data_IF_988229452285
#
_entry.id   IF_988229452285
#
_cell.length_a   1.000
_cell.length_b   1.000
_cell.length_c   1.000
_cell.angle_alpha   90.00
_cell.angle_beta   90.00
_cell.angle_gamma   90.00
#
_symmetry.space_group_name_H-M   'P 1'
#
loop_
_entity.id
_entity.type
_entity.pdbx_description
1 polymer ?
#
# COMPACT_ATOMS: atom_id res chain seq x y z
N UNK A 1 0.32 0.85 6.72
CA UNK A 1 -0.43 0.89 5.86
C UNK A 1 -0.84 1.69 5.11
N UNK A 2 -0.54 2.62 4.00
CA UNK A 2 -0.66 4.01 3.60
C UNK A 2 -0.85 3.71 2.02
N UNK A 3 -1.88 4.72 1.97
CA UNK A 3 -2.74 5.23 0.23
C UNK A 3 -2.25 5.82 -0.23
N UNK A 4 -1.08 5.63 -1.74
CA UNK A 4 -0.40 6.15 -2.28
C UNK A 4 -1.44 6.77 -3.45
N UNK A 5 -1.64 8.25 -3.78
CA UNK A 5 -2.37 9.12 -4.56
C UNK A 5 -1.47 9.73 -5.40
N UNK A 6 -2.32 10.28 -6.78
CA UNK A 6 -1.91 11.43 -7.55
C UNK A 6 -1.10 10.58 -8.28
N UNK A 7 -0.90 9.29 -8.61
CA UNK A 7 -0.08 8.50 -9.60
C UNK A 7 -0.24 9.05 -11.39
N UNK A 8 0.76 8.76 -12.26
CA UNK A 8 -0.12 8.98 -13.54
C UNK A 8 -0.28 7.34 -14.19
N UNK A 9 -1.53 7.39 -14.57
CA UNK A 9 -2.37 6.13 -15.00
C UNK A 9 -1.76 5.16 -15.15
N UNK A 10 -0.58 4.09 -14.79
CA UNK A 10 0.35 3.29 -15.36
C UNK A 10 -0.66 1.89 -15.72
N UNK A 11 0.08 0.65 -16.85
CA UNK A 11 -0.33 -0.30 -17.02
C UNK A 11 -1.95 -0.58 -18.14
N UNK A 12 -2.43 -1.73 -17.69
CA UNK A 12 -3.20 -1.74 -19.12
C UNK A 12 -4.92 -1.27 -18.23
N UNK A 13 -5.16 -1.63 -17.29
CA UNK A 13 -6.01 -0.89 -16.45
C UNK A 13 -6.14 0.47 -15.71
N UNK A 14 -4.73 0.60 -16.03
CA UNK A 14 -4.85 2.77 -15.75
C UNK A 14 -5.41 2.96 -14.00
N UNK A 15 -4.11 2.01 -13.50
CA UNK A 15 -4.03 2.60 -12.02
C UNK A 15 -3.36 3.70 -11.50
N UNK A 16 -3.93 4.37 -11.10
CA UNK A 16 -3.88 5.62 -10.95
C UNK A 16 -3.47 5.92 -8.86
N UNK A 17 -3.50 4.99 -8.42
CA UNK A 17 -2.93 4.54 -6.84
C UNK A 17 -2.79 3.54 -6.54
N UNK A 18 -2.19 3.54 -5.48
CA UNK A 18 -1.64 2.21 -4.61
C UNK A 18 -1.70 1.99 -2.84
N UNK A 19 -2.31 0.69 -2.68
CA UNK A 19 -2.16 0.37 -1.35
C UNK A 19 -0.75 0.05 -0.90
N UNK A 20 -0.09 0.99 -0.29
CA UNK A 20 1.55 0.34 0.56
C UNK A 20 1.40 -0.46 1.63
N UNK A 21 1.79 -1.58 1.79
CA UNK A 21 1.60 -2.12 2.84
C UNK A 21 3.22 -2.94 3.50
N UNK A 22 3.53 -2.95 4.60
CA UNK A 22 4.48 -2.75 5.48
C UNK A 22 4.45 -3.73 6.29
N UNK A 23 5.27 -5.42 6.29
CA UNK A 23 5.04 -5.86 7.50
C UNK A 23 6.07 -5.78 8.21
N UNK A 24 5.78 -5.24 9.53
CA UNK A 24 6.93 -4.93 10.68
C UNK A 24 7.79 -5.73 11.35
N UNK A 25 7.23 -7.18 11.09
CA UNK A 25 8.44 -8.35 11.24
C UNK A 25 8.87 -8.85 10.05
N UNK A 26 8.76 -9.48 9.24
CA UNK A 26 9.66 -9.67 7.87
C UNK A 26 10.50 -8.31 7.37
N UNK A 27 9.54 -7.32 7.56
CA UNK A 27 10.22 -6.03 6.64
C UNK A 27 10.01 -6.29 4.98
N UNK A 28 9.00 -7.35 4.97
CA UNK A 28 8.72 -7.23 3.19
C UNK A 28 7.69 -6.39 2.65
N UNK A 29 7.52 -5.89 1.86
CA UNK A 29 7.02 -4.51 1.35
C UNK A 29 6.00 -5.02 0.13
N UNK A 30 4.20 -4.59 0.06
CA UNK A 30 3.64 -4.66 -0.78
C UNK A 30 3.29 -3.94 -1.32
N UNK A 31 3.04 -3.39 -2.80
CA UNK A 31 1.98 -2.18 -3.08
C UNK A 31 1.27 -3.41 -3.68
N UNK A 32 -0.06 -2.56 -3.46
CA UNK A 32 -1.39 -3.16 -4.13
C UNK A 32 -1.87 -1.94 -5.38
N UNK A 33 -2.23 -2.57 -6.68
CA UNK A 33 -2.44 -1.45 -7.84
C UNK A 33 -4.01 -1.20 -7.27
N UNK A 34 -4.13 -0.26 -7.45
CA UNK A 34 -5.53 0.60 -7.23
C UNK A 34 -6.31 2.23 -7.65
N UNK A 35 -7.06 2.45 -7.85
CA UNK A 35 -8.16 3.67 -8.33
C UNK A 35 -7.89 4.64 -7.42
N UNK A 36 -7.56 6.08 -7.66
CA UNK A 36 -7.77 7.00 -6.62
C UNK A 36 -9.36 7.07 -6.55
N UNK A 37 -10.48 6.78 -7.49
CA UNK A 37 -11.80 6.75 -7.32
C UNK A 37 -12.43 5.40 -6.47
N UNK A 38 -11.47 4.38 -6.19
CA UNK A 38 -11.90 3.05 -5.21
C UNK A 38 -12.43 3.36 -3.84
N UNK A 39 -13.33 3.09 -3.71
CA UNK A 39 -13.61 3.23 -2.29
C UNK A 39 -13.40 2.66 -1.04
N UNK A 40 -13.77 2.40 0.00
CA UNK A 40 -12.99 2.10 1.62
C UNK A 40 -13.51 0.32 1.29
N UNK A 41 -14.69 -0.17 0.49
CA UNK A 41 -14.87 -0.93 0.58
C UNK A 41 -14.08 -2.14 -0.74
N UNK A 42 -13.39 -1.23 -1.89
CA UNK A 42 -13.12 -1.97 -2.89
C UNK A 42 -11.49 -1.88 -1.81
N UNK A 43 -10.88 -1.00 -1.25
CA UNK A 43 -9.97 -1.14 -0.65
C UNK A 43 -9.80 -2.56 0.11
N UNK A 44 -10.79 -2.78 0.73
CA UNK A 44 -10.74 -3.78 1.92
C UNK A 44 -11.20 -5.14 1.05
N UNK A 45 -11.56 -5.02 -0.03
CA UNK A 45 -11.36 -6.26 -0.71
C UNK A 45 -9.72 -6.88 -1.31
N UNK A 46 -9.49 -5.74 -1.80
CA UNK A 46 -7.94 -5.65 -2.42
C UNK A 46 -7.22 -5.85 -0.85
N UNK A 47 -7.16 -5.76 0.24
CA UNK A 47 -6.62 -5.87 1.03
C UNK A 47 -6.75 -7.23 1.66
N UNK A 48 -7.79 -8.09 1.82
CA UNK A 48 -8.00 -8.91 1.98
C UNK A 48 -7.94 -10.19 1.04
N UNK A 49 -7.73 -9.95 -0.45
CA UNK A 49 -7.75 -11.31 -1.32
C UNK A 49 -6.33 -11.03 -1.89
N UNK A 50 -5.45 -10.13 -1.08
CA UNK A 50 -3.61 -10.27 -1.09
C UNK A 50 -3.24 -10.43 0.00
N UNK A 51 -3.69 -10.33 0.93
CA UNK A 51 -3.01 -10.16 2.40
C UNK A 51 -3.52 -10.90 3.29
N UNK A 52 -4.62 -10.98 3.52
CA UNK A 52 -5.48 -11.45 4.96
C UNK A 52 -5.18 -13.27 4.03
N UNK A 53 -5.75 -13.18 2.62
CA UNK A 53 -5.50 -14.93 2.08
C UNK A 53 -4.04 -15.33 2.65
N UNK A 54 -3.11 -14.75 2.00
CA UNK A 54 -1.67 -14.92 2.11
C UNK A 54 -1.27 -14.97 3.33
N UNK A 55 -1.63 -14.32 4.35
CA UNK A 55 -0.73 -13.81 5.35
C UNK A 55 -1.67 -14.47 7.05
N UNK A 56 -2.70 -14.62 6.52
CA UNK A 56 -3.67 -14.23 7.90
C UNK A 56 -4.01 -13.07 7.99
N UNK A 57 -4.90 -13.03 9.20
CA UNK A 57 -5.39 -11.23 9.91
C UNK A 57 -4.21 -11.32 10.59
N UNK A 58 -4.28 -10.21 10.77
CA UNK A 58 -3.22 -8.92 11.41
C UNK A 58 -3.77 -8.81 12.80
N UNK A 59 -2.92 -8.65 13.94
CA UNK A 59 -3.10 -8.61 14.69
C UNK A 59 -3.17 -7.36 14.77
N UNK A 60 -2.68 -6.36 14.47
CA UNK A 60 -2.46 -4.98 14.39
C UNK A 60 -2.02 -3.95 13.23
N UNK A 61 -2.91 -3.15 12.38
CA UNK A 61 -2.57 -2.33 11.72
C UNK A 61 -2.55 -1.39 12.34
N UNK A 62 -1.34 -0.64 11.24
CA UNK A 62 -1.10 0.83 12.01
C UNK A 62 -1.11 1.73 10.87
N UNK A 63 -2.37 2.77 10.44
CA UNK A 63 -2.53 3.52 9.30
C UNK A 63 -2.61 4.74 9.64
N UNK A 64 -2.07 5.76 8.30
CA UNK A 64 -2.29 7.00 8.56
C UNK A 64 -3.70 7.52 8.62
N UNK A 65 -3.89 8.92 9.29
CA UNK A 65 -5.30 8.75 9.34
C UNK A 65 -5.50 9.33 8.08
N UNK A 66 -5.71 8.94 6.95
CA UNK A 66 -6.94 9.57 5.63
C UNK A 66 -8.09 9.08 5.75
N UNK A 67 -8.66 10.10 5.66
CA UNK A 67 -10.46 9.83 5.28
C UNK A 67 -10.72 9.28 4.77
N UNK A 68 -10.18 7.85 4.27
CA UNK A 68 -10.58 6.42 3.53
C UNK A 68 -10.20 5.60 5.10
N UNK A 69 -9.61 5.43 5.70
CA UNK A 69 -8.99 4.71 6.90
C UNK A 69 -9.75 5.13 7.78
N UNK A 70 -9.79 6.09 8.21
CA UNK A 70 -11.12 6.59 9.10
C UNK A 70 -12.37 6.57 9.37
N UNK A 71 -13.22 5.54 8.34
CA UNK A 71 -14.58 5.56 8.08
C UNK A 71 -14.71 4.40 9.06
N UNK A 72 -16.00 4.54 9.73
CA UNK A 72 -16.19 3.94 10.49
C UNK A 72 -16.24 1.93 9.84
N UNK A 73 -16.78 2.09 8.69
CA UNK A 73 -16.51 0.91 7.81
C UNK A 73 -14.96 -0.14 8.39
N UNK A 74 -13.67 0.96 8.19
CA UNK A 74 -12.43 0.42 8.81
C UNK A 74 -12.32 -0.19 9.97
N UNK A 75 -13.04 0.84 11.29
CA UNK A 75 -12.91 0.01 12.31
C UNK A 75 -13.76 -0.84 12.71
N UNK A 76 -15.06 -1.21 11.67
CA UNK A 76 -16.00 -1.93 12.45
C UNK A 76 -15.47 -3.25 11.76
N UNK A 77 -15.13 -3.04 10.62
CA UNK A 77 -14.11 -4.26 10.06
C UNK A 77 -13.49 -4.98 10.88
N UNK A 78 -12.46 -4.08 11.35
CA UNK A 78 -11.02 -4.69 12.06
C UNK A 78 -11.58 -5.21 13.25
N UNK A 79 -12.68 -4.30 13.99
CA UNK A 79 -12.96 -4.75 15.41
C UNK A 79 -13.40 -6.51 15.06
N UNK A 80 -14.39 -6.41 13.96
CA UNK A 80 -15.17 -8.14 13.80
C UNK A 80 -14.03 -9.15 13.27
N UNK A 81 -12.56 -8.27 12.82
CA UNK A 81 -11.36 -9.33 12.57
C UNK A 81 -10.83 -9.72 13.88
N UNK A 82 -10.98 -8.83 15.19
CA UNK A 82 -9.76 -9.15 16.56
C UNK A 82 -8.73 -8.09 15.43
N UNK A 83 -8.76 -7.59 14.95
CA UNK A 83 -7.48 -6.82 14.53
C UNK A 83 -7.63 -5.57 15.29
N UNK A 84 -6.20 -5.22 15.79
CA UNK A 84 -6.00 -3.51 16.30
C UNK A 84 -5.75 -2.74 15.68
N UNK A 85 -6.95 -1.66 15.17
CA UNK A 85 -6.55 -0.43 14.44
C UNK A 85 -5.92 0.56 15.35
N UNK A 86 -4.42 0.51 15.06
CA UNK A 86 -3.81 1.90 15.36
C UNK A 86 -3.39 3.08 14.07
N UNK A 87 -3.67 5.00 14.73
CA UNK A 87 -3.70 5.65 13.89
C UNK A 87 -2.01 5.98 14.14
N UNK A 88 -1.25 6.05 12.90
CA UNK A 88 -0.36 6.91 13.19
C UNK A 88 0.21 8.25 13.42
N UNK A 89 0.41 8.82 14.39
CA UNK A 89 0.59 10.28 14.91
C UNK A 89 1.74 11.01 14.54
N UNK A 90 1.98 11.94 14.15
CA UNK A 90 3.20 12.95 13.87
C UNK A 90 4.16 12.61 14.87
N UNK A 91 4.07 12.33 16.29
CA UNK A 91 4.96 12.32 16.90
C UNK A 91 5.68 10.90 17.58
N UNK A 92 4.62 9.34 16.88
CA UNK A 92 5.48 8.57 17.26
C UNK A 92 6.64 7.51 16.57
N UNK A 93 7.27 8.65 16.06
CA UNK A 93 8.87 8.48 15.63
C UNK A 93 9.55 6.81 16.18
N UNK A 94 9.69 6.65 17.11
CA UNK A 94 10.51 6.09 17.35
C UNK A 94 10.26 4.30 17.42
N UNK A 95 9.07 4.16 16.77
CA UNK A 95 9.07 2.41 16.46
C UNK A 95 8.25 2.32 15.16
N UNK A 96 7.47 2.69 14.73
CA UNK A 96 7.59 3.19 13.36
C UNK A 96 8.73 3.84 11.82
N UNK A 97 8.91 4.65 12.54
CA UNK A 97 9.88 5.35 11.44
C UNK A 97 10.79 4.69 10.41
N UNK A 98 11.06 3.53 10.89
CA UNK A 98 11.51 2.50 9.61
C UNK A 98 10.33 2.00 8.62
N UNK A 99 9.13 1.42 9.44
CA UNK A 99 7.89 1.55 7.94
C UNK A 99 7.61 2.69 7.65
N UNK A 100 7.45 3.53 8.21
CA UNK A 100 7.27 5.54 7.16
C UNK A 100 8.67 5.62 6.17
N UNK A 101 9.91 5.17 6.98
CA UNK A 101 11.19 5.60 5.96
C UNK A 101 10.36 4.88 4.58
N UNK A 102 10.26 3.56 4.98
CA UNK A 102 10.29 2.55 3.83
C UNK A 102 8.97 3.07 2.74
N UNK A 103 7.76 3.29 2.94
CA UNK A 103 6.71 3.78 2.41
C UNK A 103 7.13 5.13 1.37
N UNK A 104 7.69 6.10 2.61
CA UNK A 104 8.52 7.07 2.13
C UNK A 104 9.19 6.84 0.74
N UNK A 105 10.00 6.11 0.66
CA UNK A 105 11.18 6.04 -0.23
C UNK A 105 10.32 5.12 -1.55
N UNK A 106 9.58 4.21 -0.91
CA UNK A 106 8.42 3.79 -2.33
C UNK A 106 7.86 4.30 -3.24
N UNK A 107 6.70 5.45 -2.41
CA UNK A 107 6.12 6.40 -2.85
C UNK A 107 7.29 7.23 -3.48
N UNK A 108 8.12 7.74 -3.11
CA UNK A 108 8.97 8.72 -4.15
C UNK A 108 9.54 8.13 -5.49
N UNK A 109 10.13 6.65 -5.29
CA UNK A 109 10.31 5.73 -6.68
C UNK A 109 8.94 5.20 -7.24
N UNK A 110 8.36 5.26 -6.78
CA UNK A 110 6.86 4.94 -7.28
C UNK A 110 6.64 6.39 -8.33
N UNK A 111 6.85 7.49 -7.47
CA UNK A 111 6.17 8.76 -8.25
C UNK A 111 7.09 9.11 -9.75
N UNK A 112 8.55 9.35 -9.07
CA UNK A 112 9.77 9.15 -9.94
C UNK A 112 9.38 7.96 -11.09
N UNK A 113 9.23 6.61 -11.10
CA UNK A 113 9.01 5.78 -12.26
C UNK A 113 7.92 6.23 -13.23
N UNK A 114 6.50 6.38 -12.35
CA UNK A 114 5.11 7.10 -13.10
C UNK A 114 5.24 8.52 -14.27
N UNK A 115 6.35 9.31 -13.28
CA UNK A 115 6.51 10.39 -14.00
C UNK A 115 7.99 10.31 -15.04
N UNK A 116 8.67 9.53 -15.34
CA UNK A 116 9.51 8.82 -16.35
C UNK A 116 8.67 7.85 -17.71
N UNK A 117 7.16 7.61 -17.12
CA UNK A 117 6.55 7.00 -18.01
C UNK A 117 7.30 5.45 -18.29
N UNK A 118 7.76 4.59 -17.40
CA UNK A 118 8.06 3.33 -17.32
C UNK A 118 7.28 2.56 -16.79
N UNK A 119 7.07 1.42 -17.40
CA UNK A 119 6.03 0.38 -17.13
C UNK A 119 6.69 -0.36 -16.32
N UNK A 120 5.98 -0.54 -15.46
CA UNK A 120 6.67 -2.33 -15.02
C UNK A 120 6.64 -3.58 -15.66
N UNK A 121 7.48 -4.56 -15.65
CA UNK A 121 7.74 -4.95 -16.39
C UNK A 121 6.44 -6.80 -16.25
N UNK A 122 6.18 -6.25 -15.81
CA UNK A 122 4.70 -7.48 -15.21
C UNK A 122 3.55 -6.80 -16.19
N UNK A 123 3.76 -5.78 -16.87
CA UNK A 123 2.40 -5.07 -17.09
C UNK A 123 1.46 -5.03 -16.15
N UNK A 124 1.54 -5.72 -15.12
CA UNK A 124 0.04 -5.86 -14.28
C UNK A 124 0.45 -4.42 -12.99
N UNK A 125 1.15 -3.83 -13.03
CA UNK A 125 1.48 -2.10 -12.67
C UNK A 125 1.91 -2.78 -11.20
N UNK A 126 2.50 -2.03 -10.42
CA UNK A 126 3.45 -1.47 -9.31
C UNK A 126 3.36 -2.74 -7.92
N UNK A 127 3.52 -4.13 -8.45
CA UNK A 127 3.95 -4.92 -7.99
C UNK A 127 5.55 -5.15 -7.55
N UNK A 128 5.81 -5.84 -6.88
CA UNK A 128 6.89 -5.65 -6.25
C UNK A 128 8.11 -6.91 -6.92
N UNK A 129 7.57 -7.80 -7.80
CA UNK A 129 7.97 -8.89 -8.00
C UNK A 129 8.17 -8.76 -9.44
N UNK A 130 9.83 -8.16 -9.50
CA UNK A 130 10.08 -7.80 -11.01
C UNK A 130 10.49 -6.28 -11.04
N UNK A 131 11.24 -6.00 -10.15
CA UNK A 131 11.92 -4.83 -11.32
C UNK A 131 13.35 -4.98 -11.06
N UNK A 132 13.35 -5.36 -12.76
CA UNK A 132 14.91 -5.69 -13.50
C UNK A 132 15.13 -4.48 -13.67
N UNK A 133 16.33 -3.90 -13.31
CA UNK A 133 17.27 -2.93 -13.71
C UNK A 133 17.53 -3.20 -15.34
N UNK A 134 16.94 -3.14 -16.27
CA UNK A 134 17.57 -3.24 -17.62
C UNK A 134 19.25 -2.55 -17.49
N UNK A 135 19.78 -3.17 -17.44
CA UNK A 135 21.11 -3.12 -17.75
C UNK A 135 21.64 -4.35 -18.43
N UNK A 136 21.48 -4.90 -19.66
CA UNK A 136 22.39 -5.41 -19.86
C UNK A 136 22.48 -5.49 -21.84
N UNK A 137 23.67 -4.37 -22.22
CA UNK A 137 24.42 -4.75 -23.24
C UNK A 137 23.97 -3.77 -24.10
#
# INVERSE_FOLDING_TARGET
MDSVTGLAPGGKERFSSCLVIVDRYSKGLRCLPSHKEDTAMDKALLFWNNIISTCGVPEIIISDRDTEFTLEFWTNLYDMLGTKLAFSTAYHQQTDGLAKRMIQTMEDIIRRFCAYGMEYADHEGYTQEGVTLLQEV
#
